data_IF_837476962078
#
_entry.id   IF_837476962078
#
_cell.length_a   1.000
_cell.length_b   1.000
_cell.length_c   1.000
_cell.angle_alpha   90.00
_cell.angle_beta   90.00
_cell.angle_gamma   90.00
#
_symmetry.space_group_name_H-M   'P 1'
#
loop_
_entity.id
_entity.type
_entity.pdbx_description
1 polymer ?
#
# COMPACT_ATOMS: atom_id res chain seq x y z
N UNK A 1 -30.74 15.95 -2.65
CA UNK A 1 -32.08 15.09 -3.53
C UNK A 1 -33.11 14.39 -2.75
N UNK A 2 -33.52 14.07 -3.37
CA UNK A 2 -35.47 13.57 -2.93
C UNK A 2 -35.67 12.37 -2.40
N UNK A 3 -36.40 12.02 -1.36
CA UNK A 3 -36.38 10.57 -0.63
C UNK A 3 -37.04 9.37 -1.86
N UNK A 4 -37.75 10.02 -2.77
CA UNK A 4 -37.47 8.93 -3.97
C UNK A 4 -36.61 8.00 -4.78
N UNK A 5 -35.79 8.76 -4.71
CA UNK A 5 -33.82 8.60 -5.39
C UNK A 5 -33.42 7.44 -4.05
N UNK A 6 -33.38 7.74 -2.64
CA UNK A 6 -32.90 6.77 -2.06
C UNK A 6 -33.64 5.46 -1.85
N UNK A 7 -35.04 5.47 -1.51
CA UNK A 7 -35.69 4.53 -1.65
C UNK A 7 -35.60 3.38 -3.15
N UNK A 8 -35.14 4.21 -4.30
CA UNK A 8 -35.01 3.69 -5.21
C UNK A 8 -33.40 2.84 -4.97
N UNK A 9 -32.90 3.23 -4.88
CA UNK A 9 -31.32 3.07 -4.41
C UNK A 9 -31.34 2.12 -3.66
N UNK A 10 -31.98 1.93 -2.07
CA UNK A 10 -32.23 1.12 -1.43
C UNK A 10 -33.01 -0.39 -2.06
N UNK A 11 -34.02 -0.24 -2.67
CA UNK A 11 -34.57 -1.48 -3.71
C UNK A 11 -33.53 -2.31 -4.65
N UNK A 12 -32.72 -1.40 -5.00
CA UNK A 12 -31.72 -1.63 -6.79
C UNK A 12 -30.55 -2.30 -5.36
N UNK A 13 -30.27 -1.64 -4.03
CA UNK A 13 -29.11 -2.54 -3.35
C UNK A 13 -29.64 -3.75 -3.02
N UNK A 14 -30.84 -3.64 -2.36
CA UNK A 14 -31.43 -5.09 -1.82
C UNK A 14 -31.55 -5.81 -3.02
N UNK A 15 -32.15 -5.89 -4.38
CA UNK A 15 -32.44 -6.91 -5.17
C UNK A 15 -30.62 -7.23 -5.92
N UNK A 16 -29.68 -6.30 -6.03
CA UNK A 16 -28.17 -6.73 -6.06
C UNK A 16 -27.51 -7.40 -5.21
N UNK A 17 -27.74 -7.24 -3.76
CA UNK A 17 -27.47 -8.30 -2.69
C UNK A 17 -27.97 -9.93 -2.59
N UNK A 18 -29.64 -9.87 -2.86
CA UNK A 18 -30.05 -11.09 -3.02
C UNK A 18 -29.58 -11.21 -4.38
N UNK A 19 -29.03 -11.16 -5.10
CA UNK A 19 -28.74 -12.03 -6.53
C UNK A 19 -27.58 -11.77 -6.30
N UNK A 20 -26.43 -11.52 -5.61
CA UNK A 20 -25.39 -11.87 -5.38
C UNK A 20 -24.92 -13.28 -4.02
N UNK A 21 -26.14 -13.25 -3.22
CA UNK A 21 -26.40 -13.92 -2.23
C UNK A 21 -26.45 -15.54 -2.98
N UNK A 22 -27.51 -15.70 -3.94
CA UNK A 22 -28.05 -17.05 -4.99
C UNK A 22 -26.89 -17.13 -5.88
N UNK A 23 -25.98 -16.41 -6.57
CA UNK A 23 -25.10 -16.28 -6.85
C UNK A 23 -23.59 -17.33 -5.74
N UNK A 24 -23.29 -17.14 -5.02
CA UNK A 24 -22.78 -17.53 -3.93
C UNK A 24 -23.05 -18.96 -3.46
N UNK A 25 -24.26 -19.05 -2.81
CA UNK A 25 -24.89 -20.17 -2.83
C UNK A 25 -24.80 -21.36 -3.85
N UNK A 26 -25.19 -21.38 -4.95
CA UNK A 26 -24.90 -21.84 -5.91
C UNK A 26 -23.59 -22.65 -6.49
N UNK A 27 -22.73 -21.25 -6.53
CA UNK A 27 -21.19 -21.71 -6.57
C UNK A 27 -20.48 -22.32 -5.48
N UNK A 28 -20.67 -22.78 -4.51
CA UNK A 28 -20.27 -23.28 -3.23
C UNK A 28 -20.83 -24.79 -3.86
N UNK A 29 -21.99 -25.24 -4.02
CA UNK A 29 -22.02 -26.76 -4.74
C UNK A 29 -21.43 -27.46 -5.52
N UNK A 30 -21.04 -26.34 -6.60
CA UNK A 30 -20.09 -27.03 -8.14
C UNK A 30 -18.56 -27.40 -8.06
N UNK A 31 -18.29 -27.45 -6.40
CA UNK A 31 -16.51 -27.62 -6.24
C UNK A 31 -15.85 -28.52 -6.80
N UNK A 32 -15.07 -28.18 -8.09
CA UNK A 32 -13.70 -28.64 -8.36
C UNK A 32 -13.50 -27.21 -9.43
N UNK A 33 -12.57 -26.92 -8.65
CA UNK A 33 -11.64 -25.89 -10.15
C UNK A 33 -9.99 -25.11 -9.67
N UNK A 34 -9.58 -24.65 -10.43
CA UNK A 34 -7.95 -24.30 -10.43
C UNK A 34 -8.05 -23.33 -9.36
N UNK A 35 -7.15 -23.40 -8.35
CA UNK A 35 -6.81 -22.50 -7.61
C UNK A 35 -7.25 -20.45 -7.84
N UNK A 36 -6.63 -20.74 -9.09
CA UNK A 36 -6.97 -19.25 -10.08
C UNK A 36 -8.36 -18.79 -10.37
N UNK A 37 -9.26 -20.09 -10.72
CA UNK A 37 -10.37 -19.48 -10.27
C UNK A 37 -11.32 -19.24 -9.52
N UNK A 38 -10.86 -20.04 -8.35
CA UNK A 38 -11.01 -19.48 -6.90
C UNK A 38 -10.76 -18.41 -6.91
N UNK A 39 -9.88 -17.82 -7.07
CA UNK A 39 -9.48 -16.14 -6.84
C UNK A 39 -9.99 -15.56 -7.41
N UNK A 40 -10.34 -15.39 -8.71
CA UNK A 40 -10.93 -14.38 -9.48
C UNK A 40 -12.67 -14.89 -8.94
N UNK A 41 -13.35 -15.93 -8.45
CA UNK A 41 -14.24 -15.81 -8.09
C UNK A 41 -14.68 -14.69 -6.79
N UNK A 42 -13.80 -15.03 -5.87
CA UNK A 42 -13.65 -14.85 -4.82
C UNK A 42 -13.65 -13.30 -4.77
N UNK A 43 -12.26 -12.67 -5.57
CA UNK A 43 -12.16 -10.87 -5.64
C UNK A 43 -13.43 -10.65 -6.61
N UNK A 44 -14.08 -11.38 -7.13
CA UNK A 44 -15.09 -10.50 -7.73
C UNK A 44 -15.97 -10.77 -6.93
N UNK A 45 -16.75 -11.68 -5.81
CA UNK A 45 -17.48 -11.26 -4.91
C UNK A 45 -17.39 -10.11 -4.04
N UNK A 46 -16.05 -10.15 -3.22
CA UNK A 46 -15.52 -9.11 -2.57
C UNK A 46 -15.34 -8.03 -3.04
N UNK A 47 -15.53 -7.41 -4.36
CA UNK A 47 -15.66 -5.83 -5.24
C UNK A 47 -17.31 -6.20 -5.81
N UNK A 48 -17.77 -7.06 -5.31
CA UNK A 48 -19.21 -6.64 -5.60
C UNK A 48 -19.62 -6.45 -4.03
N UNK A 49 -19.93 -6.57 -3.20
CA UNK A 49 -19.80 -6.64 -1.68
C UNK A 49 -19.66 -5.76 -1.13
N UNK A 50 -18.11 -4.56 -1.72
CA UNK A 50 -18.07 -3.41 -1.65
C UNK A 50 -18.84 -2.40 -2.17
N UNK A 51 -19.14 -2.36 -2.98
CA UNK A 51 -20.07 -1.74 -3.86
C UNK A 51 -21.47 -2.03 -3.13
N UNK A 52 -21.67 -2.92 -2.90
CA UNK A 52 -22.95 -3.24 -2.18
C UNK A 52 -22.91 -2.48 -0.66
N UNK A 53 -22.23 -2.50 -0.07
CA UNK A 53 -21.43 -1.57 1.31
C UNK A 53 -21.75 -0.46 1.06
N UNK A 54 -21.13 0.17 -0.13
CA UNK A 54 -20.91 1.84 -0.30
C UNK A 54 -22.11 2.12 -0.49
N UNK A 55 -23.44 1.47 -1.30
CA UNK A 55 -24.64 1.82 -1.62
C UNK A 55 -25.68 1.95 0.11
N UNK A 56 -25.33 0.54 0.55
CA UNK A 56 -25.87 0.36 1.62
C UNK A 56 -25.62 2.20 2.85
N UNK A 57 -24.25 1.95 2.96
CA UNK A 57 -23.82 3.63 3.80
C UNK A 57 -24.63 4.72 3.03
N UNK A 58 -24.39 5.08 2.17
CA UNK A 58 -25.27 5.99 1.72
C UNK A 58 -27.05 5.90 1.91
N UNK A 59 -27.29 4.71 1.59
CA UNK A 59 -28.78 4.47 1.88
C UNK A 59 -28.86 4.76 3.72
N UNK A 60 -28.10 4.71 4.04
CA UNK A 60 -28.40 4.69 5.61
C UNK A 60 -28.44 5.89 6.44
N UNK A 61 -27.31 6.50 5.86
CA UNK A 61 -27.35 8.13 6.34
C UNK A 61 -28.23 9.10 5.75
N UNK A 62 -29.07 8.70 4.36
CA UNK A 62 -30.06 9.56 3.99
C UNK A 62 -32.11 9.57 4.32
N UNK A 63 -31.98 7.75 4.97
CA UNK A 63 -33.05 7.60 5.12
C UNK A 63 -33.53 8.04 6.42
N UNK A 64 -34.37 8.52 6.87
CA UNK A 64 -34.75 9.27 7.93
C UNK A 64 -35.79 8.15 9.08
N UNK A 65 -36.39 7.31 8.08
CA UNK A 65 -37.35 6.26 8.39
C UNK A 65 -37.52 5.60 9.82
N UNK A 66 -37.01 5.41 10.93
CA UNK A 66 -36.51 4.94 11.79
C UNK A 66 -36.36 2.84 12.00
N UNK A 67 -37.83 2.60 11.47
CA UNK A 67 -37.93 1.34 11.25
C UNK A 67 -36.97 0.51 10.04
N UNK A 68 -36.73 1.16 8.59
CA UNK A 68 -35.88 0.91 7.84
C UNK A 68 -34.77 0.86 8.31
N UNK A 69 -34.30 2.19 8.57
CA UNK A 69 -32.84 2.49 9.01
C UNK A 69 -32.09 1.73 10.25
N UNK A 70 -32.94 0.75 11.13
CA UNK A 70 -32.56 -0.01 11.91
C UNK A 70 -32.38 -1.43 11.40
N UNK A 71 -33.05 -1.86 9.69
CA UNK A 71 -32.93 -2.86 9.35
C UNK A 71 -31.74 -2.57 8.65
N UNK A 72 -31.98 -1.99 7.64
CA UNK A 72 -30.41 -1.35 6.55
C UNK A 72 -29.14 -1.12 7.46
N UNK A 73 -29.14 -1.02 9.11
CA UNK A 73 -27.82 -1.04 10.34
C UNK A 73 -27.35 -2.37 10.36
N UNK A 74 -28.66 -3.21 10.20
CA UNK A 74 -28.02 -5.18 10.46
C UNK A 74 -27.95 -5.50 9.64
N UNK A 75 -28.32 -5.15 8.22
CA UNK A 75 -27.93 -5.76 6.56
C UNK A 75 -26.65 -5.27 6.48
N UNK A 76 -26.10 -3.73 6.41
CA UNK A 76 -24.51 -2.95 6.58
C UNK A 76 -23.50 -3.44 7.20
N UNK A 77 -23.71 -3.85 8.68
CA UNK A 77 -23.08 -5.48 9.53
C UNK A 77 -22.98 -6.35 8.73
N UNK A 78 -24.05 -7.01 8.11
CA UNK A 78 -23.56 -8.26 7.55
C UNK A 78 -22.81 -7.90 6.71
N UNK A 79 -22.98 -7.21 5.44
CA UNK A 79 -22.32 -6.84 4.66
C UNK A 79 -20.92 -6.87 4.76
N UNK A 80 -20.78 -6.09 5.89
CA UNK A 80 -19.32 -5.92 6.58
C UNK A 80 -18.19 -6.44 6.60
N UNK A 81 -19.33 -7.95 7.78
CA UNK A 81 -18.64 -9.18 8.05
C UNK A 81 -18.10 -10.01 6.74
N UNK A 82 -19.58 -10.34 5.81
CA UNK A 82 -19.29 -11.00 4.38
C UNK A 82 -17.64 -10.31 3.87
N UNK A 83 -17.61 -8.84 3.59
CA UNK A 83 -16.73 -8.25 2.95
C UNK A 83 -15.19 -8.77 3.79
N UNK A 84 -15.23 -8.63 5.17
CA UNK A 84 -14.03 -9.35 5.96
C UNK A 84 -14.13 -10.73 5.66
N UNK A 85 -14.60 -11.69 5.56
CA UNK A 85 -14.48 -13.13 5.14
C UNK A 85 -14.06 -13.52 4.36
N UNK A 86 -14.59 -12.33 3.07
CA UNK A 86 -14.09 -12.91 1.79
C UNK A 86 -12.59 -12.57 1.21
N UNK A 87 -12.34 -11.69 2.30
CA UNK A 87 -10.83 -10.68 2.17
C UNK A 87 -9.89 -12.29 2.91
N UNK A 88 -10.30 -12.43 4.05
CA UNK A 88 -9.95 -13.29 4.53
C UNK A 88 -9.16 -14.48 3.71
N UNK A 89 -10.18 -15.34 3.29
CA UNK A 89 -10.56 -16.07 2.21
C UNK A 89 -9.72 -16.42 1.31
N UNK A 90 -9.71 -15.09 0.83
CA UNK A 90 -8.24 -14.74 -0.50
C UNK A 90 -7.13 -14.74 0.31
N UNK A 91 -6.78 -14.13 1.64
CA UNK A 91 -5.77 -14.10 1.92
C UNK A 91 -5.43 -15.30 2.40
N UNK A 92 -5.85 -15.77 2.58
CA UNK A 92 -5.55 -17.42 2.70
C UNK A 92 -4.80 -17.98 1.69
N UNK A 93 -6.00 -17.71 0.75
CA UNK A 93 -5.66 -18.75 -0.90
C UNK A 93 -4.53 -18.53 -0.97
N UNK A 94 -3.84 -16.83 -0.84
CA UNK A 94 -2.59 -16.75 -2.18
C UNK A 94 -1.32 -16.25 -0.72
N UNK A 95 -1.74 -16.46 0.03
CA UNK A 95 -0.64 -16.11 1.54
C UNK A 95 0.18 -14.92 1.09
N UNK A 96 -1.00 -14.00 1.01
CA UNK A 96 -0.66 -12.32 0.75
C UNK A 96 -2.13 -11.33 1.23
N UNK A 97 -1.65 -10.54 2.02
CA UNK A 97 -2.47 -9.29 2.43
C UNK A 97 -3.07 -8.67 1.34
N UNK A 98 -2.26 -8.45 0.43
CA UNK A 98 -2.41 -7.27 -0.50
C UNK A 98 -2.32 -8.10 -2.06
N UNK A 99 -3.67 -7.58 -2.96
CA UNK A 99 -4.03 -8.03 -3.93
C UNK A 99 -4.04 -7.21 -5.16
N UNK A 100 -4.24 -7.45 -6.40
CA UNK A 100 -4.37 -6.61 -7.12
C UNK A 100 -5.57 -7.25 -8.22
N UNK A 101 -6.48 -6.07 -8.30
CA UNK A 101 -7.58 -6.16 -8.86
C UNK A 101 -7.72 -5.97 -10.47
N UNK A 102 -6.80 -5.45 -10.78
CA UNK A 102 -6.48 -4.62 -12.10
C UNK A 102 -7.58 -5.45 -13.38
N UNK A 103 -7.21 -6.57 -13.51
CA UNK A 103 -8.09 -7.21 -14.62
C UNK A 103 -9.78 -7.35 -14.31
N UNK A 104 -10.08 -7.51 -13.05
CA UNK A 104 -11.16 -7.56 -12.65
C UNK A 104 -11.92 -6.13 -12.41
N UNK A 105 -11.52 -5.07 -12.26
CA UNK A 105 -12.14 -3.92 -12.28
C UNK A 105 -11.92 -3.27 -13.68
N UNK A 106 -11.31 -3.90 -15.12
CA UNK A 106 -11.65 -3.39 -15.56
C UNK A 106 -12.61 -4.30 -16.52
N UNK A 107 -12.90 -5.72 -16.27
CA UNK A 107 -14.10 -6.26 -16.93
C UNK A 107 -15.33 -5.63 -16.48
N UNK A 108 -15.49 -5.04 -15.20
CA UNK A 108 -16.06 -4.48 -14.07
C UNK A 108 -16.56 -2.75 -14.82
N UNK A 109 -15.72 -2.40 -15.86
CA UNK A 109 -15.37 -1.12 -15.98
C UNK A 109 -15.80 0.15 -14.45
N UNK A 110 -14.90 -0.61 -13.75
CA UNK A 110 -15.08 0.30 -12.08
C UNK A 110 -13.31 0.90 -12.38
N UNK A 111 -13.50 1.98 -11.41
CA UNK A 111 -12.51 2.85 -11.05
C UNK A 111 -11.44 2.20 -9.68
N UNK A 112 -10.81 2.54 -9.54
CA UNK A 112 -10.04 2.03 -7.53
C UNK A 112 -10.52 2.76 -6.76
N UNK A 113 -10.78 4.23 -6.67
CA UNK A 113 -11.59 4.57 -5.97
C UNK A 113 -13.26 4.28 -5.79
N UNK A 114 -13.32 3.61 -6.69
CA UNK A 114 -15.30 2.98 -6.05
C UNK A 114 -15.11 1.93 -5.46
N UNK A 115 -13.46 1.31 -5.35
CA UNK A 115 -13.20 0.09 -3.88
C UNK A 115 -13.17 0.58 -2.61
N UNK A 116 -12.98 2.32 -2.58
CA UNK A 116 -12.54 2.57 -1.23
C UNK A 116 -13.68 2.66 -0.12
N UNK A 117 -13.59 1.98 1.00
CA UNK A 117 -14.25 1.09 2.02
C UNK A 117 -14.55 2.48 3.00
N UNK A 118 -15.81 3.64 2.99
CA UNK A 118 -16.08 3.98 3.67
C UNK A 118 -16.66 4.24 5.35
N UNK A 119 -16.30 4.44 6.64
CA UNK A 119 -16.39 4.73 7.53
C UNK A 119 -17.48 4.80 7.86
N UNK A 120 -18.81 4.00 8.44
CA UNK A 120 -20.02 4.23 8.54
C UNK A 120 -20.31 5.05 9.49
N UNK A 121 -21.00 6.27 9.15
CA UNK A 121 -21.38 7.46 10.05
C UNK A 121 -22.12 6.97 11.09
N UNK A 122 -22.87 5.95 11.22
CA UNK A 122 -23.18 5.52 12.56
C UNK A 122 -22.62 5.11 13.74
N UNK A 123 -21.34 4.76 12.99
CA UNK A 123 -20.07 4.49 14.29
C UNK A 123 -19.61 6.03 14.85
N UNK A 124 -19.87 6.70 14.51
CA UNK A 124 -19.56 7.85 15.13
C UNK A 124 -20.89 8.28 15.82
N UNK A 125 -22.06 8.56 15.40
CA UNK A 125 -23.34 9.12 16.06
C UNK A 125 -23.97 7.57 17.74
N UNK A 126 -23.19 6.54 17.44
CA UNK A 126 -23.80 5.95 18.44
C UNK A 126 -22.61 5.91 19.60
N UNK A 127 -21.07 6.15 19.04
CA UNK A 127 -20.19 6.40 20.36
C UNK A 127 -19.96 8.04 20.92
N UNK A 128 -20.84 8.67 19.97
CA UNK A 128 -21.06 10.40 20.70
C UNK A 128 -21.33 10.37 22.01
N UNK A 129 -22.03 9.76 22.89
CA UNK A 129 -22.00 10.10 24.25
C UNK A 129 -20.85 9.14 25.23
N UNK A 130 -20.37 8.28 24.25
CA UNK A 130 -18.80 7.96 24.87
C UNK A 130 -17.59 9.04 24.48
N UNK A 131 -17.63 9.61 23.16
CA UNK A 131 -16.67 10.51 22.85
C UNK A 131 -17.02 11.84 23.78
N UNK A 132 -17.99 12.18 23.81
CA UNK A 132 -18.46 13.27 25.12
C UNK A 132 -17.90 12.97 26.33
N UNK A 133 -18.41 11.61 26.78
CA UNK A 133 -17.91 11.10 28.18
C UNK A 133 -16.26 11.51 28.72
N UNK A 134 -15.59 10.88 27.84
CA UNK A 134 -14.10 11.23 27.39
C UNK A 134 -13.42 12.41 27.56
N UNK A 135 -14.14 13.07 26.60
CA UNK A 135 -13.98 15.24 26.26
C UNK A 135 -14.11 15.86 28.04
N UNK A 136 -14.69 15.24 28.30
CA UNK A 136 -15.40 15.58 29.90
C UNK A 136 -14.01 15.17 30.60
N UNK A 137 -13.61 13.77 30.83
CA UNK A 137 -12.58 12.95 31.80
C UNK A 137 -11.74 13.90 31.43
N UNK A 138 -11.13 13.76 29.79
CA UNK A 138 -9.93 14.58 29.55
C UNK A 138 -9.68 16.10 29.59
N UNK A 139 -10.71 17.34 29.89
CA UNK A 139 -10.68 18.32 30.21
C UNK A 139 -10.67 18.43 31.54
N UNK A 140 -11.47 17.44 32.39
CA UNK A 140 -10.63 17.33 33.89
C UNK A 140 -9.31 16.98 34.28
N UNK A 141 -8.65 15.60 33.38
CA UNK A 141 -7.44 15.51 33.49
C UNK A 141 -6.38 17.18 33.27
N UNK A 142 -6.37 17.66 32.01
CA UNK A 142 -5.82 18.91 31.45
C UNK A 142 -6.01 20.10 32.51
N UNK A 143 -7.41 20.08 33.12
CA UNK A 143 -7.74 21.34 34.58
C UNK A 143 -6.61 21.02 35.33
N UNK A 144 -6.56 19.61 35.82
CA UNK A 144 -6.01 18.86 36.88
C UNK A 144 -4.37 19.06 36.92
N UNK A 145 -3.89 18.91 35.41
CA UNK A 145 -2.37 18.91 35.04
C UNK A 145 -2.34 20.90 35.34
N UNK A 146 -2.79 21.41 35.08
CA UNK A 146 -2.53 22.88 34.48
C UNK A 146 -2.03 22.92 33.42
N UNK A 147 -2.43 22.34 32.37
CA UNK A 147 -2.13 21.55 31.25
C UNK A 147 -3.78 22.46 30.14
N UNK A 148 -4.28 23.14 30.51
CA UNK A 148 -4.95 23.97 30.13
C UNK A 148 -4.52 24.91 29.37
N UNK A 149 -4.13 24.82 28.50
CA UNK A 149 -3.66 25.01 27.26
C UNK A 149 -5.15 25.90 26.12
N UNK A 150 -5.61 26.94 26.67
CA UNK A 150 -6.45 27.78 25.76
C UNK A 150 -6.18 27.47 24.65
N UNK A 151 -6.99 26.87 23.55
CA UNK A 151 -6.75 26.48 22.22
C UNK A 151 -6.32 28.15 21.32
N UNK A 152 -4.81 27.55 21.36
CA UNK A 152 -4.19 28.99 20.76
C UNK A 152 -4.47 28.38 19.07
N UNK A 153 -5.20 29.00 19.27
CA UNK A 153 -5.55 29.47 17.71
C UNK A 153 -4.83 30.28 17.14
N UNK A 154 -3.42 29.51 16.73
CA UNK A 154 -2.60 29.66 15.83
C UNK A 154 -2.82 30.77 14.83
N UNK A 155 -3.34 32.23 15.30
CA UNK A 155 -3.54 32.83 13.91
C UNK A 155 -2.30 32.98 12.96
N UNK A 156 -3.07 31.66 12.00
CA UNK A 156 -2.06 31.14 11.05
C UNK A 156 -2.35 32.68 10.16
N UNK A 157 -0.86 33.31 10.32
CA UNK A 157 -0.70 34.29 9.49
C UNK A 157 -0.51 34.40 8.11
N UNK A 158 -1.74 34.32 6.79
CA UNK A 158 -1.88 34.11 6.26
C UNK A 158 -0.34 34.50 5.35
N UNK A 159 0.14 33.64 4.62
CA UNK A 159 1.57 34.19 3.44
C UNK A 159 0.89 35.18 2.43
N UNK A 160 1.10 36.43 2.41
CA UNK A 160 0.96 37.26 0.95
C UNK A 160 1.31 36.56 -0.38
N UNK A 161 0.22 36.62 -0.96
CA UNK A 161 0.17 36.14 -2.13
C UNK A 161 1.48 36.15 -3.33
N UNK A 162 2.33 37.31 -3.36
CA UNK A 162 3.22 37.69 -3.61
C UNK A 162 4.16 36.93 -3.14
N UNK A 163 4.52 36.67 -1.50
CA UNK A 163 5.66 35.50 -0.87
C UNK A 163 5.21 34.25 -1.27
N UNK A 164 3.91 33.64 -1.08
CA UNK A 164 3.17 32.77 -1.75
C UNK A 164 3.85 32.40 -3.14
N UNK A 165 3.71 32.98 -4.34
CA UNK A 165 4.05 32.78 -5.33
C UNK A 165 5.68 32.98 -5.58
N UNK A 166 6.26 33.56 -4.72
CA UNK A 166 7.56 33.65 -4.85
C UNK A 166 8.71 32.72 -4.49
N UNK A 167 7.81 31.84 -3.33
CA UNK A 167 8.07 30.29 -2.68
C UNK A 167 8.28 29.09 -3.85
N UNK A 168 6.54 29.22 -4.51
CA UNK A 168 6.29 28.39 -5.56
C UNK A 168 7.35 28.42 -6.39
N UNK A 169 7.95 29.61 -6.92
CA UNK A 169 8.55 29.38 -8.22
C UNK A 169 10.03 28.88 -7.80
N UNK A 170 10.48 29.59 -6.68
CA UNK A 170 12.03 29.11 -6.28
C UNK A 170 12.09 27.92 -5.98
N UNK A 171 10.95 27.10 -5.40
CA UNK A 171 10.90 25.49 -5.40
C UNK A 171 10.68 24.96 -6.04
N UNK A 172 10.09 25.55 -7.65
CA UNK A 172 9.97 24.77 -8.77
C UNK A 172 11.07 25.23 -9.75
N UNK A 173 11.48 26.32 -9.61
CA UNK A 173 13.03 26.32 -10.47
C UNK A 173 14.27 25.25 -9.57
N UNK A 174 14.14 25.20 -8.26
CA UNK A 174 15.19 23.98 -7.40
C UNK A 174 14.67 22.77 -8.23
N UNK A 175 13.73 22.21 -8.43
CA UNK A 175 13.10 21.42 -8.88
C UNK A 175 13.47 20.82 -9.95
N UNK A 176 13.67 21.94 -11.32
CA UNK A 176 13.93 21.56 -12.78
C UNK A 176 15.40 21.65 -12.46
N UNK A 177 16.31 22.80 -12.07
CA UNK A 177 17.65 22.37 -11.69
C UNK A 177 17.78 21.14 -11.30
N UNK A 178 17.59 20.48 -10.34
CA UNK A 178 17.58 18.96 -9.69
C UNK A 178 17.72 17.74 -10.96
N UNK A 179 16.18 18.34 -11.98
CA UNK A 179 15.90 17.03 -12.74
C UNK A 179 17.16 17.14 -14.28
N UNK A 180 17.39 18.69 -14.16
CA UNK A 180 18.56 18.64 -15.53
C UNK A 180 20.03 18.23 -14.82
N UNK A 181 20.12 18.82 -13.58
CA UNK A 181 21.72 18.16 -13.34
C UNK A 181 21.78 16.37 -13.53
N UNK A 182 20.31 16.08 -12.67
CA UNK A 182 20.66 14.31 -12.98
C UNK A 182 20.59 14.03 -14.30
N UNK A 183 19.63 14.61 -15.21
CA UNK A 183 19.52 14.17 -16.88
C UNK A 183 20.88 14.27 -17.62
N UNK A 184 21.92 15.63 -16.85
CA UNK A 184 23.22 15.78 -17.60
C UNK A 184 24.08 14.82 -17.11
N UNK A 185 23.88 14.74 -15.78
CA UNK A 185 24.69 13.59 -14.65
C UNK A 185 24.86 12.04 -16.06
N UNK A 186 23.49 11.90 -16.11
CA UNK A 186 23.67 10.31 -16.85
C UNK A 186 24.32 10.48 -18.19
N UNK A 187 24.15 11.13 -19.04
CA UNK A 187 24.20 11.76 -20.05
C UNK A 187 26.29 11.65 -20.44
N UNK A 188 26.72 12.18 -19.09
CA UNK A 188 28.49 12.43 -18.78
C UNK A 188 28.63 11.15 -18.54
N UNK A 189 27.79 10.17 -17.62
CA UNK A 189 28.22 8.89 -17.37
C UNK A 189 28.16 7.74 -18.63
N UNK A 190 27.00 7.72 -19.60
CA UNK A 190 26.81 7.37 -20.50
C UNK A 190 27.92 7.69 -21.54
N UNK A 191 28.29 8.46 -21.88
CA UNK A 191 29.26 9.20 -22.27
C UNK A 191 30.44 8.45 -22.08
N UNK A 192 31.23 8.81 -21.04
CA UNK A 192 32.01 7.90 -20.19
C UNK A 192 32.44 6.45 -20.01
N UNK A 193 31.13 5.73 -19.66
CA UNK A 193 31.34 4.99 -20.11
C UNK A 193 31.58 4.13 -21.80
N UNK A 194 31.09 4.84 -23.09
CA UNK A 194 31.18 4.73 -24.18
C UNK A 194 32.97 4.95 -24.54
N UNK A 195 33.11 6.14 -24.11
CA UNK A 195 35.04 6.17 -23.97
C UNK A 195 35.27 5.16 -23.36
N UNK A 196 35.27 4.57 -22.59
CA UNK A 196 36.13 3.26 -21.71
C UNK A 196 36.08 2.55 -22.47
N UNK A 197 34.74 2.00 -22.82
CA UNK A 197 34.37 0.63 -23.71
C UNK A 197 35.15 0.81 -25.75
N UNK A 198 35.45 2.27 -25.41
CA UNK A 198 36.22 2.41 -26.95
C UNK A 198 37.58 1.74 -26.32
N UNK A 199 38.57 2.56 -25.48
CA UNK A 199 39.73 2.06 -24.98
C UNK A 199 40.02 0.92 -24.67
N UNK A 200 39.14 0.13 -24.05
CA UNK A 200 39.10 -1.47 -23.64
C UNK A 200 38.64 -2.57 -25.08
N UNK A 201 37.96 -1.87 -25.49
CA UNK A 201 37.72 -2.50 -27.15
C UNK A 201 38.61 -2.81 -27.86
N UNK A 202 40.05 -1.71 -27.99
CA UNK A 202 40.65 -1.29 -28.67
C UNK A 202 42.12 -2.18 -27.93
N UNK A 203 42.29 -2.84 -26.08
CA UNK A 203 43.07 -3.40 -25.79
C UNK A 203 42.50 -5.09 -25.76
N UNK A 204 42.80 -5.64 -27.48
CA UNK A 204 42.78 -7.09 -27.72
C UNK A 204 42.98 -7.50 -25.95
N UNK A 205 42.19 -8.50 -25.12
CA UNK A 205 42.96 -8.47 -23.88
C UNK A 205 43.61 -10.09 -23.73
N UNK A 206 44.93 -9.57 -23.95
CA UNK A 206 45.89 -10.59 -23.95
C UNK A 206 45.95 -11.52 -23.00
N UNK A 207 45.56 -12.95 -23.59
CA UNK A 207 45.25 -13.84 -22.59
C UNK A 207 45.90 -14.31 -21.89
N UNK A 208 47.67 -14.00 -22.49
CA UNK A 208 48.78 -14.63 -21.97
C UNK A 208 48.99 -13.61 -20.70
N UNK A 209 48.80 -12.64 -20.28
CA UNK A 209 48.76 -11.43 -19.35
C UNK A 209 48.20 -11.74 -18.56
N UNK A 210 46.91 -12.39 -18.73
CA UNK A 210 45.64 -12.96 -17.82
C UNK A 210 45.95 -13.80 -16.94
N UNK A 211 46.57 -15.45 -17.89
CA UNK A 211 46.86 -16.29 -17.23
C UNK A 211 48.50 -16.02 -16.57
N UNK A 212 49.45 -14.99 -16.56
CA UNK A 212 49.84 -15.06 -16.07
C UNK A 212 49.83 -14.06 -14.57
N UNK A 213 48.79 -13.78 -14.76
CA UNK A 213 48.47 -12.69 -13.07
C UNK A 213 47.91 -13.84 -12.45
N UNK A 214 46.85 -14.68 -12.63
CA UNK A 214 46.49 -15.48 -12.02
C UNK A 214 47.17 -16.67 -11.58
N UNK A 215 48.47 -16.86 -12.16
CA UNK A 215 49.41 -18.01 -12.40
C UNK A 215 50.48 -16.60 -11.24
N UNK A 216 50.68 -16.02 -11.18
CA UNK A 216 51.26 -15.09 -9.93
C UNK A 216 50.42 -15.13 -8.55
N UNK A 217 49.32 -15.10 -8.18
CA UNK A 217 48.33 -15.14 -7.57
C UNK A 217 48.64 -16.74 -6.81
N UNK A 218 48.25 -17.43 -7.49
CA UNK A 218 48.11 -18.69 -7.00
C UNK A 218 49.45 -19.00 -6.48
N UNK A 219 50.85 -19.03 -7.01
CA UNK A 219 52.20 -19.25 -6.93
C UNK A 219 52.52 -18.54 -5.46
N UNK A 220 52.12 -17.27 -4.88
CA UNK A 220 51.74 -16.52 -4.10
C UNK A 220 51.28 -17.03 -2.47
N UNK A 221 50.32 -17.34 -2.85
CA UNK A 221 49.40 -18.01 -1.84
C UNK A 221 49.65 -19.24 -1.52
N UNK A 222 50.19 -19.82 -2.65
CA UNK A 222 50.58 -21.12 -1.88
C UNK A 222 52.24 -21.08 -1.41
N UNK A 223 52.98 -20.43 -1.87
CA UNK A 223 54.48 -20.10 -0.93
C UNK A 223 54.14 -19.81 0.35
N UNK A 224 53.12 -18.86 0.95
CA UNK A 224 52.88 -18.46 2.42
C UNK A 224 52.38 -19.66 3.20
N UNK A 225 51.17 -20.37 2.14
CA UNK A 225 50.75 -21.15 2.81
C UNK A 225 52.03 -22.55 3.66
N UNK A 226 52.66 -22.60 2.65
CA UNK A 226 54.15 -23.47 2.90
C UNK A 226 54.54 -22.48 3.74
N UNK A 227 55.06 -21.52 4.18
CA UNK A 227 56.20 -21.18 4.64
C UNK A 227 55.25 -20.87 6.32
N UNK A 228 54.17 -20.93 6.56
CA UNK A 228 53.54 -21.27 7.24
C UNK A 228 53.78 -21.91 8.31
N UNK A 229 53.32 -23.49 7.48
CA UNK A 229 53.38 -24.38 7.87
C UNK A 229 55.02 -24.88 8.37
N UNK A 230 55.78 -24.48 7.75
CA UNK A 230 57.19 -24.62 8.07
C UNK A 230 57.43 -23.69 9.36
N UNK A 231 57.14 -22.53 9.31
CA UNK A 231 57.16 -21.71 10.38
C UNK A 231 56.43 -22.34 11.87
N UNK A 232 55.61 -22.82 11.48
CA UNK A 232 54.52 -23.84 12.54
C UNK A 232 55.66 -24.87 13.05
N UNK A 233 56.27 -25.51 12.38
CA UNK A 233 56.99 -26.83 12.45
C UNK A 233 58.66 -26.70 13.02
N UNK A 234 58.54 -25.64 12.95
CA UNK A 234 60.03 -24.93 13.37
C UNK A 234 59.66 -23.91 15.06
N UNK A 235 58.73 -23.71 15.22
CA UNK A 235 58.40 -23.15 16.65
C UNK A 235 58.22 -24.55 17.52
N UNK A 236 57.53 -25.60 17.16
CA UNK A 236 57.26 -26.51 17.79
C UNK A 236 58.46 -27.21 17.86
N UNK A 237 59.48 -27.51 16.70
CA UNK A 237 60.89 -27.83 16.41
C UNK A 237 61.75 -27.08 18.02
N UNK A 238 61.78 -25.97 18.43
CA UNK A 238 62.52 -24.54 19.39
C UNK A 238 61.65 -24.67 20.51
N UNK A 239 60.26 -25.58 21.20
CA UNK A 239 60.01 -25.66 21.57
C UNK A 239 59.07 -24.42 22.41
N UNK A 240 58.79 -23.75 21.62
CA UNK A 240 57.42 -22.72 21.96
C UNK A 240 56.28 -23.33 21.41
#
# INVERSE_FOLDING_TARGET
MSNAMYNKMWHQTQEALNSLLDKESQNIMESQSNQVFIFQMLATFYIKYVQIFRNLENVYDQIVHPQKRILIRKILDGVMGRVLELKNEMVELELMEFHYFDDILQDLKLAPQQLDIPIPKYFLKEKLEVIKGREKILAQILANTGLDIPEKKYTVKGIPLEEAVKLIQIAERARQGRLRAMFMKQIFLQEYRAKQTKILGEKVVDMGAAVLQIQKVWRGFHQRMKTEKQREEEMIFLGM
#
